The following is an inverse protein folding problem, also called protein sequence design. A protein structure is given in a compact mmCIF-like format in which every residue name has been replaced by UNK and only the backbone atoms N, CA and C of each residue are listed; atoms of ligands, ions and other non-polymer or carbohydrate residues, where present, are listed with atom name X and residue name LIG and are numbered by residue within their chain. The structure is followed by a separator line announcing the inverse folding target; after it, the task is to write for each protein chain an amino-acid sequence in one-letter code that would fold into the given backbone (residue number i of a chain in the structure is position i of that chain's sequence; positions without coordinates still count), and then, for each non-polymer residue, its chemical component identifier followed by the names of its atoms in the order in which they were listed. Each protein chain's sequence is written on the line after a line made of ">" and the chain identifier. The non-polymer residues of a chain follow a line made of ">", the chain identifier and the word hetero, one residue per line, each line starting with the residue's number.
data_IF_247613212038
#
_entry.id   IF_247613212038
#
_cell.length_a   1.000
_cell.length_b   1.000
_cell.length_c   1.000
_cell.angle_alpha   90.00
_cell.angle_beta   90.00
_cell.angle_gamma   90.00
#
_symmetry.space_group_name_H-M   'P 1'
#
loop_
_entity.id
_entity.type
_entity.pdbx_description
1 polymer ?
#
# COMPACT_ATOMS: atom_id res chain seq x y z
N UNK A 1 15.79 -2.85 -3.17
CA UNK A 1 16.22 -2.82 -1.51
C UNK A 1 15.31 -3.41 -1.17
N UNK A 2 15.45 -4.26 -0.50
CA UNK A 2 13.86 -5.03 0.12
C UNK A 2 13.79 -4.56 1.36
N UNK A 3 14.48 -3.73 2.02
CA UNK A 3 14.03 -2.70 3.60
C UNK A 3 13.72 -1.47 2.75
N UNK A 4 13.86 -0.73 1.70
CA UNK A 4 13.12 0.86 0.95
C UNK A 4 12.19 0.53 2.01
N UNK A 5 12.14 2.50 2.40
CA UNK A 5 10.96 2.89 2.64
C UNK A 5 9.76 3.94 1.64
N UNK A 6 10.40 3.95 0.92
CA UNK A 6 9.96 4.73 -0.76
C UNK A 6 10.24 4.00 -1.27
N UNK A 7 9.67 3.79 -2.26
CA UNK A 7 9.66 3.21 -4.48
C UNK A 7 9.15 4.43 -4.72
N UNK A 8 9.38 4.61 -5.97
CA UNK A 8 9.51 5.77 -6.83
C UNK A 8 9.61 5.77 -8.22
N UNK A 9 8.96 5.75 -8.94
CA UNK A 9 8.48 5.22 -10.28
C UNK A 9 7.40 4.22 -10.44
N UNK A 10 7.16 3.63 -11.80
CA UNK A 10 6.69 2.32 -11.88
C UNK A 10 7.67 1.24 -12.56
N UNK A 11 7.21 -0.03 -12.41
CA UNK A 11 7.99 -1.08 -13.22
C UNK A 11 7.44 -1.09 -14.27
N UNK A 12 8.33 -1.26 -15.24
CA UNK A 12 8.03 -1.49 -16.92
C UNK A 12 8.13 -2.72 -17.11
N UNK A 13 7.49 -3.56 -17.68
CA UNK A 13 7.45 -4.92 -17.95
C UNK A 13 8.50 -5.40 -19.07
N UNK A 14 9.69 -5.88 -18.89
CA UNK A 14 10.81 -6.33 -19.78
C UNK A 14 11.20 -7.66 -19.63
N UNK A 15 11.68 -8.58 -19.93
CA UNK A 15 12.00 -9.56 -20.13
C UNK A 15 13.52 -9.97 -19.19
N UNK A 16 13.72 -8.78 -19.14
CA UNK A 16 15.48 -8.77 -18.35
C UNK A 16 14.88 -8.43 -16.90
N UNK A 17 13.73 -8.39 -16.76
CA UNK A 17 13.59 -8.57 -15.14
C UNK A 17 13.09 -10.11 -14.43
N UNK A 18 12.69 -10.94 -15.34
CA UNK A 18 13.14 -12.35 -15.35
C UNK A 18 14.46 -12.95 -14.25
N UNK A 19 15.62 -12.43 -14.93
CA UNK A 19 17.01 -13.53 -14.41
C UNK A 19 17.15 -14.34 -15.41
N UNK A 20 16.23 -14.91 -16.13
CA UNK A 20 16.73 -15.54 -17.05
C UNK A 20 15.91 -15.35 -18.40
N UNK A 21 16.40 -16.57 -19.26
CA UNK A 21 16.45 -16.15 -20.77
C UNK A 21 15.02 -17.17 -20.78
N UNK A 22 13.68 -16.19 -21.26
CA UNK A 22 12.39 -16.80 -21.87
C UNK A 22 12.72 -17.71 -23.16
N UNK A 23 12.21 -18.73 -22.71
CA UNK A 23 12.16 -20.19 -24.00
C UNK A 23 13.60 -20.41 -24.36
N UNK A 24 14.32 -20.64 -23.07
CA UNK A 24 15.29 -20.88 -23.23
C UNK A 24 15.16 -22.41 -22.93
N UNK A 25 16.11 -23.31 -23.27
CA UNK A 25 15.68 -25.47 -23.22
C UNK A 25 15.78 -25.15 -21.54
N UNK A 26 16.45 -24.42 -21.10
CA UNK A 26 16.91 -25.27 -19.47
C UNK A 26 15.95 -23.97 -18.14
N UNK A 27 14.86 -23.48 -19.17
CA UNK A 27 14.37 -22.73 -18.52
C UNK A 27 14.21 -21.47 -17.60
N UNK A 28 14.19 -21.47 -16.26
CA UNK A 28 14.54 -21.03 -15.31
C UNK A 28 15.68 -21.36 -14.78
N UNK A 29 16.22 -22.11 -15.00
CA UNK A 29 17.82 -22.34 -14.59
C UNK A 29 18.56 -21.78 -15.65
N UNK A 30 18.15 -21.06 -16.91
CA UNK A 30 19.20 -20.35 -17.49
C UNK A 30 19.59 -18.67 -16.88
N UNK A 31 20.32 -18.17 -17.46
CA UNK A 31 20.73 -16.60 -16.65
C UNK A 31 20.93 -15.52 -17.62
N UNK A 32 20.03 -14.55 -17.28
CA UNK A 32 19.73 -13.26 -18.38
C UNK A 32 21.06 -12.68 -17.70
N UNK A 33 21.68 -11.75 -18.75
CA UNK A 33 22.75 -10.61 -18.23
C UNK A 33 22.34 -9.48 -18.39
N UNK A 34 21.18 -9.02 -19.10
CA UNK A 34 20.93 -7.82 -19.12
C UNK A 34 20.64 -7.41 -18.07
N UNK A 35 21.16 -5.29 -18.09
CA UNK A 35 20.62 -5.00 -17.14
C UNK A 35 19.29 -4.49 -16.95
N UNK A 36 18.43 -5.33 -15.32
CA UNK A 36 17.50 -4.63 -14.91
C UNK A 36 17.03 -3.27 -14.77
N UNK A 37 17.84 -2.71 -14.35
CA UNK A 37 17.79 -1.43 -13.76
C UNK A 37 16.84 0.13 -14.54
N UNK A 38 17.23 0.02 -15.90
CA UNK A 38 15.80 0.64 -16.86
C UNK A 38 14.53 0.65 -16.37
N UNK A 39 14.27 -0.49 -16.33
CA UNK A 39 12.70 -1.23 -16.15
C UNK A 39 12.01 -1.31 -14.96
N UNK A 40 13.08 -1.22 -13.20
CA UNK A 40 12.85 -0.89 -12.00
C UNK A 40 12.28 0.09 -11.53
N UNK A 41 11.51 0.05 -10.43
CA UNK A 41 11.57 1.34 -9.82
C UNK A 41 12.15 1.84 -8.91
N UNK A 42 12.65 2.75 -8.71
CA UNK A 42 14.20 3.16 -7.57
C UNK A 42 13.68 3.32 -6.34
N UNK A 43 14.51 3.21 -5.43
CA UNK A 43 14.52 3.08 -3.96
C UNK A 43 14.92 4.90 -3.46
N UNK A 44 14.35 5.70 -2.64
CA UNK A 44 14.44 6.67 -2.22
C UNK A 44 15.21 6.84 -1.08
N UNK A 45 16.32 7.91 -0.55
CA UNK A 45 16.34 7.63 0.64
C UNK A 45 16.05 8.60 1.22
N UNK A 46 14.85 7.87 2.48
CA UNK A 46 14.49 9.35 3.20
C UNK A 46 15.01 9.12 4.47
N UNK A 47 14.21 10.36 5.30
CA UNK A 47 14.55 10.62 6.99
C UNK A 47 13.15 9.90 7.37
N UNK A 48 13.30 8.50 8.01
CA UNK A 48 12.59 7.73 8.70
C UNK A 48 11.82 8.62 9.89
N UNK A 49 12.34 9.90 10.48
CA UNK A 49 11.40 10.33 11.92
C UNK A 49 10.39 10.94 11.85
N UNK A 50 9.65 10.46 12.72
CA UNK A 50 8.16 10.72 12.77
C UNK A 50 7.53 10.31 14.14
N UNK A 51 7.36 12.00 14.62
CA UNK A 51 6.61 12.27 15.97
C UNK A 51 5.35 11.36 16.21
N UNK A 52 5.09 10.34 17.07
CA UNK A 52 3.87 9.66 17.29
C UNK A 52 3.29 10.43 18.17
N UNK A 53 3.49 11.55 18.97
CA UNK A 53 2.78 12.32 19.99
C UNK A 53 2.68 11.24 21.27
N UNK A 54 1.28 11.70 21.33
CA UNK A 54 0.21 10.50 22.59
C UNK A 54 -0.25 9.66 21.87
N UNK A 55 -0.29 9.35 20.58
CA UNK A 55 -0.44 8.36 20.35
C UNK A 55 -0.43 6.73 20.86
N UNK A 56 -1.05 5.77 21.24
CA UNK A 56 -1.01 5.06 21.98
C UNK A 56 -1.67 3.85 21.15
N UNK A 57 -1.58 3.00 20.66
CA UNK A 57 -1.84 1.30 19.78
C UNK A 57 -3.40 1.34 21.33
N UNK A 58 -4.82 1.44 20.22
CA UNK A 58 -5.99 0.76 21.11
C UNK A 58 -5.59 -0.88 21.21
N UNK A 59 -5.90 -1.42 22.83
CA UNK A 59 -6.19 -2.69 22.69
C UNK A 59 -7.06 -2.87 23.64
N UNK A 60 -7.77 -3.47 22.52
CA UNK A 60 -9.52 -3.73 23.17
C UNK A 60 -9.32 -5.95 22.86
N UNK A 61 -9.93 -6.23 24.89
CA UNK A 61 -10.23 -7.61 23.93
C UNK A 61 -10.94 -8.18 22.56
N UNK A 62 -10.26 -9.28 22.17
CA UNK A 62 -11.33 -9.96 21.32
C UNK A 62 -12.72 -10.04 21.52
N UNK A 63 -13.01 -10.26 22.44
CA UNK A 63 -14.94 -10.83 22.81
C UNK A 63 -15.17 -9.07 22.54
N UNK A 64 -14.47 -7.95 22.14
CA UNK A 64 -15.47 -6.59 22.11
C UNK A 64 -14.69 -6.23 20.79
N UNK A 65 -14.10 -6.86 19.81
CA UNK A 65 -13.24 -6.15 18.70
C UNK A 65 -14.34 -6.59 17.93
N UNK A 66 -14.70 -5.50 16.75
CA UNK A 66 -15.10 -5.59 15.67
C UNK A 66 -14.21 -5.14 14.29
N UNK A 67 -14.29 -5.71 13.47
CA UNK A 67 -12.95 -5.47 12.21
C UNK A 67 -13.65 -5.53 11.22
N UNK A 68 -13.81 -3.83 10.66
CA UNK A 68 -14.01 -3.36 9.66
C UNK A 68 -13.28 -3.67 8.25
N UNK A 69 -13.15 -4.20 7.31
CA UNK A 69 -12.19 -4.32 6.36
C UNK A 69 -12.65 -2.79 5.47
N UNK A 70 -11.64 -2.62 4.84
CA UNK A 70 -11.81 -1.50 3.87
C UNK A 70 -10.58 -1.66 3.15
N UNK A 71 -11.08 -0.91 1.58
CA UNK A 71 -10.26 -0.88 0.65
C UNK A 71 -9.35 1.03 0.91
N UNK A 72 -8.08 1.62 0.74
CA UNK A 72 -7.62 2.66 0.90
C UNK A 72 -8.46 3.80 -0.71
N UNK A 73 -7.98 3.04 -1.59
CA UNK A 73 -8.83 4.05 -2.54
C UNK A 73 -10.44 3.58 -2.80
N UNK A 74 -10.65 2.71 -2.67
CA UNK A 74 -12.19 2.20 -3.40
C UNK A 74 -13.43 2.95 -1.93
N UNK A 75 -12.71 3.42 -1.03
CA UNK A 75 -13.63 3.90 0.45
C UNK A 75 -13.96 5.08 -0.16
N UNK A 76 -12.74 5.81 -0.26
CA UNK A 76 -13.44 7.08 -0.27
C UNK A 76 -13.20 7.84 -1.69
N UNK A 77 -13.26 7.15 -2.99
CA UNK A 77 -13.11 7.26 -4.43
C UNK A 77 -14.44 8.13 -4.71
N UNK A 78 -15.67 7.88 -3.79
CA UNK A 78 -16.67 8.45 -4.25
C UNK A 78 -17.66 8.88 -3.60
N UNK A 79 -16.65 8.88 -2.22
CA UNK A 79 -17.57 9.55 -0.97
C UNK A 79 -17.40 11.30 -1.15
N UNK A 80 -18.56 11.69 -1.03
CA UNK A 80 -19.50 13.13 -1.11
C UNK A 80 -18.60 14.05 -0.13
N UNK A 81 -18.00 13.79 0.89
CA UNK A 81 -17.43 14.86 1.87
C UNK A 81 -15.98 14.94 1.72
N UNK A 82 -15.19 13.77 0.97
CA UNK A 82 -13.75 13.98 0.80
C UNK A 82 -13.66 14.51 -0.69
N UNK A 83 -12.96 15.81 -0.18
CA UNK A 83 -12.44 16.19 -1.29
C UNK A 83 -11.80 15.35 -2.82
N UNK A 84 -11.75 16.00 -3.84
CA UNK A 84 -11.62 15.51 -4.98
C UNK A 84 -9.94 15.07 -4.91
N UNK A 85 -9.62 15.72 -4.62
CA UNK A 85 -7.59 15.63 -4.72
C UNK A 85 -7.06 14.88 -3.59
N UNK A 86 -7.98 14.47 -2.03
CA UNK A 86 -7.96 13.48 -1.47
C UNK A 86 -8.27 11.88 -1.62
N UNK A 87 -9.49 11.99 -2.57
CA UNK A 87 -9.75 10.88 -2.78
C UNK A 87 -8.92 9.45 -3.64
N UNK A 88 -9.05 8.60 -2.37
CA UNK A 88 -8.51 7.18 -2.90
C UNK A 88 -7.18 7.21 -2.14
N UNK A 89 -6.22 8.59 -1.69
CA UNK A 89 -5.52 8.22 -0.59
C UNK A 89 -5.77 8.19 1.03
N UNK A 90 -4.91 7.81 1.82
CA UNK A 90 -4.68 7.88 3.08
C UNK A 90 -4.91 9.33 3.88
N UNK A 91 -4.76 10.91 3.34
CA UNK A 91 -5.19 12.08 3.19
C UNK A 91 -6.77 11.84 3.37
N UNK A 92 -7.56 11.04 2.30
CA UNK A 92 -8.81 11.34 1.96
C UNK A 92 -9.57 9.77 3.25
N UNK A 93 -8.48 9.39 4.04
CA UNK A 93 -9.18 8.37 4.90
C UNK A 93 -9.35 9.32 6.54
N UNK A 94 -8.43 10.21 6.42
CA UNK A 94 -8.30 10.71 7.53
C UNK A 94 -9.61 11.99 7.78
N UNK A 95 -10.26 12.37 6.83
CA UNK A 95 -11.36 13.73 6.93
C UNK A 95 -12.33 13.24 7.75
N UNK A 96 -12.38 14.08 8.64
CA UNK A 96 -13.67 14.17 9.69
C UNK A 96 -14.66 13.08 9.43
N UNK A 97 -15.61 13.19 8.36
CA UNK A 97 -16.67 13.05 7.96
C UNK A 97 -16.48 11.29 7.67
N UNK A 98 -15.40 10.83 7.55
CA UNK A 98 -14.90 9.33 7.24
C UNK A 98 -14.73 8.84 8.20
N UNK A 99 -13.66 9.33 9.36
CA UNK A 99 -13.28 8.75 10.96
C UNK A 99 -14.29 8.72 11.55
N UNK A 100 -15.56 9.87 11.14
CA UNK A 100 -16.68 10.12 12.26
C UNK A 100 -17.48 8.98 11.91
N UNK A 101 -18.18 8.70 10.35
CA UNK A 101 -18.95 7.60 10.34
C UNK A 101 -18.70 6.33 10.47
N UNK A 102 -17.18 5.97 10.47
CA UNK A 102 -16.72 4.68 11.01
C UNK A 102 -16.76 4.52 12.24
N UNK A 103 -16.49 5.44 12.90
CA UNK A 103 -16.71 5.04 14.88
C UNK A 103 -18.25 5.24 14.92
N UNK A 104 -18.88 5.46 14.14
CA UNK A 104 -20.92 5.60 14.40
C UNK A 104 -21.09 4.36 14.22
N UNK A 105 -20.43 3.03 13.19
CA UNK A 105 -20.88 1.93 12.95
C UNK A 105 -20.51 0.94 14.28
N UNK A 106 -19.22 1.49 15.25
CA UNK A 106 -18.83 0.60 16.59
C UNK A 106 -18.03 -0.13 15.89
N UNK A 107 -17.81 0.24 15.39
CA UNK A 107 -16.22 -0.96 15.08
C UNK A 107 -15.17 -0.04 15.87
N UNK A 108 -14.31 -1.72 16.25
CA UNK A 108 -13.25 -1.13 16.53
C UNK A 108 -12.09 -0.67 15.90
N UNK A 109 -12.26 -1.53 15.18
CA UNK A 109 -10.67 -2.02 13.91
C UNK A 109 -10.76 -1.66 12.82
N UNK A 110 -10.13 -1.11 12.10
CA UNK A 110 -10.20 -0.91 11.06
C UNK A 110 -9.07 -1.92 10.01
N UNK A 111 -9.75 -2.68 8.89
CA UNK A 111 -8.63 -3.33 8.16
C UNK A 111 -8.66 -2.90 6.98
N UNK A 112 -6.72 -2.51 6.51
CA UNK A 112 -7.19 -1.88 5.28
C UNK A 112 -6.57 -3.21 4.24
N UNK A 113 -7.18 -3.60 3.27
CA UNK A 113 -6.34 -3.95 1.94
C UNK A 113 -5.07 -3.84 1.94
N UNK A 114 -4.33 -4.20 0.85
CA UNK A 114 -2.68 -4.17 1.11
C UNK A 114 -2.64 -2.82 0.75
N UNK A 115 -1.69 -2.46 1.87
CA UNK A 115 -1.11 -0.61 1.52
C UNK A 115 0.18 -0.85 0.96
N UNK A 116 0.93 -2.11 0.89
CA UNK A 116 2.42 -1.79 0.56
C UNK A 116 2.87 -1.58 -1.25
N UNK A 117 3.87 -1.42 -1.41
CA UNK A 117 4.17 -1.02 -2.63
C UNK A 117 3.87 -2.32 -3.55
N UNK A 118 2.89 -2.47 -4.29
CA UNK A 118 2.84 -3.24 -5.09
C UNK A 118 3.20 -2.97 -6.86
N UNK A 119 3.34 -4.08 -7.46
CA UNK A 119 3.47 -4.03 -9.56
C UNK A 119 1.55 -4.38 -9.73
N UNK A 120 1.52 -2.95 -10.69
CA UNK A 120 0.25 -3.89 -11.64
C UNK A 120 0.93 -4.74 -12.87
N UNK A 121 -0.18 -6.42 -12.51
CA UNK A 121 0.55 -7.05 -13.57
C UNK A 121 0.55 -7.12 -15.24
N UNK A 122 1.51 -7.24 -15.70
CA UNK A 122 1.40 -6.60 -17.17
C UNK A 122 0.33 -7.29 -17.86
N UNK A 123 -0.67 -8.32 -17.83
CA UNK A 123 -1.90 -8.95 -18.23
C UNK A 123 -2.60 -7.66 -17.80
N UNK A 124 -2.93 -6.48 -17.28
CA UNK A 124 -3.87 -5.98 -16.73
C UNK A 124 -3.35 -4.68 -16.99
N UNK A 125 -2.01 -4.57 -17.29
CA UNK A 125 -1.17 -3.38 -17.99
C UNK A 125 -1.68 -3.27 -19.83
N UNK A 126 -1.49 -4.53 -20.33
CA UNK A 126 -2.00 -4.84 -22.16
C UNK A 126 -3.58 -4.31 -22.15
N UNK A 127 -4.33 -4.78 -20.82
CA UNK A 127 -5.82 -4.30 -20.91
C UNK A 127 -6.42 -2.73 -20.69
N UNK A 128 -5.26 -2.26 -20.11
CA UNK A 128 -5.10 -0.51 -19.65
C UNK A 128 -6.02 -0.74 -18.37
N UNK A 129 -5.91 -1.61 -17.77
CA UNK A 129 -6.28 -1.72 -15.97
C UNK A 129 -4.95 -1.42 -15.36
N UNK A 130 -5.35 -1.66 -14.21
CA UNK A 130 -4.19 -1.46 -12.92
C UNK A 130 -4.63 -2.60 -11.86
N UNK A 131 -3.89 -2.72 -11.30
CA UNK A 131 -3.85 -4.20 -9.80
C UNK A 131 -4.70 -3.38 -8.91
N UNK A 132 -5.71 -3.63 -8.62
CA UNK A 132 -6.70 -2.95 -7.45
C UNK A 132 -6.40 -3.36 -6.24
N UNK A 133 -6.52 -4.58 -5.65
CA UNK A 133 -6.06 -5.30 -4.62
C UNK A 133 -4.59 -5.08 -3.80
N UNK A 134 -3.94 -5.06 -4.54
CA UNK A 134 -2.39 -4.86 -4.21
C UNK A 134 -1.69 -6.12 -3.47
N UNK A 135 -1.89 -7.07 -3.90
CA UNK A 135 -1.81 -8.09 -3.99
C UNK A 135 -0.31 -9.09 -4.32
N UNK A 136 0.11 -7.98 -5.05
CA UNK A 136 0.92 -7.95 -5.62
C UNK A 136 2.08 -7.03 -5.07
N UNK A 137 2.97 -7.63 -3.93
CA UNK A 137 3.97 -7.06 -3.40
C UNK A 137 4.94 -7.08 -3.74
N UNK A 138 5.77 -5.21 -3.72
CA UNK A 138 7.07 -5.54 -4.66
C UNK A 138 7.93 -5.00 -3.35
N UNK A 139 7.52 -4.17 -2.15
CA UNK A 139 8.08 -3.74 -1.00
C UNK A 139 7.38 -3.55 0.19
N UNK A 140 7.50 -4.90 1.06
CA UNK A 140 6.73 -4.73 2.28
C UNK A 140 7.46 -3.49 3.71
N UNK A 141 8.32 -2.82 3.20
CA UNK A 141 8.47 -1.54 4.21
C UNK A 141 7.71 -0.07 3.24
N UNK A 142 7.75 -0.15 2.58
CA UNK A 142 7.14 0.78 1.69
C UNK A 142 5.56 1.04 1.45
N UNK A 143 4.52 2.42 2.12
CA UNK A 143 3.49 2.46 1.59
C UNK A 143 3.45 2.63 -0.19
N UNK A 144 2.17 1.89 -0.74
CA UNK A 144 1.76 1.90 -2.57
C UNK A 144 2.02 3.47 -2.36
N UNK A 145 2.49 4.34 -3.43
CA UNK A 145 3.04 5.49 -3.83
C UNK A 145 1.54 6.40 -4.32
N UNK A 146 0.22 5.85 -4.77
CA UNK A 146 -0.45 6.00 -5.42
C UNK A 146 -1.55 6.07 -4.67
N UNK A 147 -1.17 5.29 -2.70
CA UNK A 147 -2.39 6.04 -1.96
C UNK A 147 -2.17 6.91 -1.31
N UNK A 148 -0.70 8.13 -1.27
CA UNK A 148 -0.33 8.99 -0.57
C UNK A 148 -0.67 10.10 -1.52
N UNK A 149 -1.19 11.00 -0.97
CA UNK A 149 -1.82 12.73 -1.88
C UNK A 149 -0.43 13.81 -2.05
N UNK A 150 0.55 13.95 -1.00
CA UNK A 150 1.45 14.07 -0.96
C UNK A 150 3.17 13.60 -2.18
N UNK A 151 3.85 13.98 -1.17
CA UNK A 151 5.10 13.50 -1.54
C UNK A 151 6.10 12.35 -0.22
N UNK A 152 5.24 12.88 0.57
CA UNK A 152 5.52 11.84 2.61
C UNK A 152 5.24 10.68 2.62
N UNK A 153 5.69 9.88 2.81
CA UNK A 153 5.58 8.68 3.72
C UNK A 153 4.75 8.27 4.86
N UNK A 154 4.91 9.89 5.81
CA UNK A 154 4.04 10.18 6.94
C UNK A 154 2.88 9.90 7.01
N UNK A 155 2.19 10.27 5.71
CA UNK A 155 1.03 10.45 5.29
C UNK A 155 0.22 9.10 6.37
N UNK A 156 0.75 7.62 5.76
CA UNK A 156 0.50 6.57 6.46
C UNK A 156 0.26 6.67 8.35
N UNK A 157 1.38 7.25 8.59
CA UNK A 157 1.84 7.44 10.22
C UNK A 157 0.71 8.03 10.77
N UNK A 158 0.56 9.02 9.67
CA UNK A 158 -0.62 10.41 10.57
C UNK A 158 -2.04 9.67 10.49
N UNK A 159 -2.24 8.86 9.63
CA UNK A 159 -3.83 8.02 9.36
C UNK A 159 -3.38 7.04 10.88
N UNK A 160 -2.55 6.58 10.66
CA UNK A 160 -2.77 5.78 12.28
C UNK A 160 -2.34 6.41 13.22
N UNK A 161 -2.11 7.32 13.47
CA UNK A 161 -2.18 8.41 14.24
C UNK A 161 -3.62 9.12 14.76
N UNK A 162 -4.11 9.52 13.89
CA UNK A 162 -5.45 9.91 13.44
C UNK A 162 -6.61 8.93 13.74
N UNK A 163 -6.46 7.39 13.65
CA UNK A 163 -7.39 6.21 14.29
C UNK A 163 -7.62 6.45 15.04
N UNK A 164 -5.66 6.10 16.11
CA UNK A 164 -6.05 5.58 17.23
C UNK A 164 -6.36 6.97 18.31
N UNK A 165 -6.23 7.75 17.97
CA UNK A 165 -6.84 9.10 18.55
C UNK A 165 -8.10 9.26 18.56
N UNK A 166 -9.27 9.05 17.68
CA UNK A 166 -10.22 8.11 17.51
C UNK A 166 -10.79 7.10 18.49
N UNK A 167 -9.99 6.22 19.09
CA UNK A 167 -9.89 4.68 19.42
C UNK A 167 -10.28 4.12 18.64
N UNK A 168 -9.78 3.55 17.50
CA UNK A 168 -9.35 2.70 16.19
C UNK A 168 -8.40 2.17 16.17
N UNK A 169 -8.37 0.92 16.03
CA UNK A 169 -6.78 0.00 16.06
C UNK A 169 -7.03 -0.39 14.24
N UNK A 170 -5.55 0.00 13.46
CA UNK A 170 -5.52 -0.50 12.42
C UNK A 170 -4.77 -1.70 12.20
N UNK A 171 -5.13 -2.14 11.30
CA UNK A 171 -4.76 -3.73 10.60
C UNK A 171 -4.58 -3.55 9.28
N UNK A 172 -3.29 -4.67 9.18
CA UNK A 172 -2.88 -4.49 8.06
C UNK A 172 -3.04 -5.76 7.26
N UNK A 173 -4.04 -5.95 6.08
CA UNK A 173 -3.66 -7.23 5.28
C UNK A 173 -2.37 -7.58 4.68
N UNK A 174 -1.99 -8.32 5.04
CA UNK A 174 -0.47 -8.71 4.66
C UNK A 174 -0.35 -10.10 3.19
N UNK A 175 0.41 -10.19 2.21
CA UNK A 175 0.46 -11.39 1.83
C UNK A 175 2.33 -11.50 1.57
N UNK A 176 2.41 -12.28 2.54
CA UNK A 176 3.86 -12.96 2.37
C UNK A 176 4.63 -14.49 1.91
N UNK A 177 3.56 -15.14 1.06
CA UNK A 177 3.43 -16.69 0.36
C UNK A 177 3.97 -16.25 -0.81
N UNK A 178 4.27 -15.35 -1.51
CA UNK A 178 4.17 -15.38 -2.93
C UNK A 178 4.96 -13.53 -3.04
N UNK A 179 5.89 -13.64 -3.73
CA UNK A 179 6.52 -12.34 -4.66
C UNK A 179 5.89 -11.76 -5.85
N UNK A 180 6.20 -10.64 -6.42
CA UNK A 180 5.63 -9.93 -7.86
C UNK A 180 6.53 -10.62 -8.82
N UNK A 181 6.66 -12.19 -8.98
CA UNK A 181 7.32 -12.75 -10.26
C UNK A 181 6.23 -13.26 -11.27
#
# INVERSE_FOLDING_TARGET
>A
DPYAKQIVGELTWDEALFGYTIGHPDADLSFDERDSAPFMPRCRVIDPAFTWGRSRGVQLPWDQTIVYETHVRGYTMRHPSVPEALRGTFAGLMVNDVVDYIRSLGVSSVELLPIHAFVDDQRLLEQGLRNYWGYNTLGFFAPHSRYISGESINEFKELVARYHAADLEVILDVVYNHTAE
#
